data_IF_836334125480
#
_entry.id   IF_836334125480
#
_cell.length_a   1.000
_cell.length_b   1.000
_cell.length_c   1.000
_cell.angle_alpha   90.00
_cell.angle_beta   90.00
_cell.angle_gamma   90.00
#
_symmetry.space_group_name_H-M   'P 1'
#
loop_
_entity.id
_entity.type
_entity.pdbx_description
1 polymer ?
#
# COMPACT_ATOMS: atom_id res chain seq x y z
N UNK A 1 4.88 -21.25 -3.51
CA UNK A 1 6.76 -21.20 -2.60
C UNK A 1 6.32 -19.46 -2.38
N UNK A 2 6.81 -18.89 -3.58
CA UNK A 2 6.85 -17.38 -3.21
C UNK A 2 5.73 -16.94 -2.12
N UNK A 3 4.38 -16.83 -2.98
CA UNK A 3 3.18 -16.81 -2.68
C UNK A 3 2.69 -17.23 -0.86
N UNK A 4 2.91 -18.28 -0.76
CA UNK A 4 3.11 -19.20 0.50
C UNK A 4 3.91 -19.01 1.50
N UNK A 5 4.78 -18.40 1.30
CA UNK A 5 6.51 -17.28 2.13
C UNK A 5 5.43 -16.09 2.38
N UNK A 6 4.98 -15.14 0.91
CA UNK A 6 4.66 -13.93 1.28
C UNK A 6 3.23 -14.05 2.49
N UNK A 7 2.82 -15.39 2.32
CA UNK A 7 1.41 -15.13 3.18
C UNK A 7 1.94 -15.58 5.01
N UNK A 8 3.44 -16.30 5.16
CA UNK A 8 3.57 -16.44 6.46
C UNK A 8 4.14 -14.82 7.02
N UNK A 9 5.07 -14.49 5.93
CA UNK A 9 5.61 -13.25 6.50
C UNK A 9 4.67 -11.97 7.09
N UNK A 10 3.77 -12.09 5.86
CA UNK A 10 2.70 -10.50 5.79
C UNK A 10 1.79 -11.10 7.06
N UNK A 11 1.58 -12.15 7.17
CA UNK A 11 0.89 -12.37 8.22
C UNK A 11 0.94 -11.96 9.63
N UNK A 12 2.58 -12.37 9.85
CA UNK A 12 3.55 -11.95 11.14
C UNK A 12 3.49 -10.39 11.30
N UNK A 13 3.68 -9.49 10.05
CA UNK A 13 3.96 -8.34 10.27
C UNK A 13 2.62 -7.26 10.57
N UNK A 14 1.61 -8.24 9.67
CA UNK A 14 0.04 -7.42 10.54
C UNK A 14 -0.27 -7.97 11.46
N UNK A 15 0.09 -8.81 12.43
CA UNK A 15 -1.02 -9.88 13.29
C UNK A 15 -2.38 -10.07 12.52
N UNK A 16 -2.45 -10.24 11.86
CA UNK A 16 -3.35 -10.19 11.26
C UNK A 16 -3.03 -12.01 9.91
N UNK A 17 -4.37 -12.75 10.05
CA UNK A 17 -3.85 -13.77 8.97
C UNK A 17 -5.37 -13.97 8.58
N UNK A 18 -5.59 -14.61 7.23
CA UNK A 18 -6.97 -15.21 6.42
C UNK A 18 -6.56 -16.93 6.02
N UNK A 19 -7.84 -17.61 6.25
CA UNK A 19 -7.63 -19.00 6.41
C UNK A 19 -8.31 -19.44 4.74
N UNK A 20 -8.75 -18.09 4.22
CA UNK A 20 -9.18 -18.19 2.67
C UNK A 20 -8.50 -18.86 1.91
N UNK A 21 -8.68 -19.52 0.47
CA UNK A 21 -7.62 -19.67 -0.78
C UNK A 21 -7.68 -18.70 -2.00
N UNK A 22 -6.91 -18.15 -2.24
CA UNK A 22 -6.64 -17.08 -3.20
C UNK A 22 -5.93 -17.95 -4.37
N UNK A 23 -7.43 -17.71 -5.66
CA UNK A 23 -7.17 -18.26 -6.76
C UNK A 23 -6.26 -17.07 -7.67
N UNK A 24 -5.09 -17.74 -8.79
CA UNK A 24 -4.48 -16.77 -8.82
C UNK A 24 -4.79 -17.59 -10.76
N UNK A 25 -4.74 -16.30 -11.14
CA UNK A 25 -4.69 -16.17 -13.17
C UNK A 25 -3.35 -15.69 -13.46
N UNK A 26 -2.45 -16.22 -14.34
CA UNK A 26 -1.41 -16.03 -15.00
C UNK A 26 -1.43 -15.88 -16.35
N UNK A 27 -1.86 -14.54 -17.13
CA UNK A 27 -1.91 -14.12 -18.53
C UNK A 27 -0.84 -14.46 -19.14
N UNK A 28 -0.78 -15.33 -20.73
CA UNK A 28 0.17 -15.42 -21.51
C UNK A 28 1.06 -14.56 -21.81
N UNK A 29 0.78 -13.02 -21.79
CA UNK A 29 1.21 -11.75 -22.18
C UNK A 29 0.46 -10.60 -21.71
N UNK A 30 1.51 -9.31 -21.53
CA UNK A 30 0.69 -8.17 -21.14
C UNK A 30 0.04 -7.66 -21.85
N UNK A 31 -0.37 -8.02 -23.59
CA UNK A 31 -2.03 -7.55 -23.82
C UNK A 31 -3.17 -8.32 -23.18
N UNK A 32 -2.79 -9.62 -23.16
CA UNK A 32 -3.64 -10.73 -22.47
C UNK A 32 -4.27 -9.72 -20.64
N UNK A 33 -3.13 -9.78 -20.13
CA UNK A 33 -3.27 -9.21 -18.89
C UNK A 33 -3.96 -7.86 -18.90
N UNK A 34 -3.90 -6.94 -20.26
CA UNK A 34 -4.92 -5.60 -19.97
C UNK A 34 -5.93 -5.83 -19.84
N UNK A 35 -6.09 -6.85 -21.30
CA UNK A 35 -7.67 -7.07 -21.45
C UNK A 35 -8.51 -7.38 -20.19
N UNK A 36 -7.88 -9.05 -19.56
CA UNK A 36 -8.30 -9.37 -18.56
C UNK A 36 -8.66 -8.68 -17.10
N UNK A 37 -7.27 -7.63 -16.94
CA UNK A 37 -7.83 -7.11 -15.74
C UNK A 37 -7.97 -5.66 -16.20
N UNK A 38 -8.14 -5.07 -17.12
CA UNK A 38 -8.93 -3.60 -17.03
C UNK A 38 -7.70 -2.27 -16.83
N UNK A 39 -6.23 -3.02 -16.95
CA UNK A 39 -5.86 -2.15 -16.48
C UNK A 39 -3.97 -2.05 -16.74
N UNK A 40 -3.44 -0.79 -16.85
CA UNK A 40 -2.40 -0.88 -17.34
C UNK A 40 -1.20 -1.57 -16.07
N UNK A 41 -0.08 -1.62 -17.00
CA UNK A 41 1.24 -2.52 -16.06
C UNK A 41 2.18 -2.05 -15.16
N UNK A 42 1.42 -1.04 -14.70
CA UNK A 42 1.76 -0.25 -13.71
C UNK A 42 0.90 -0.49 -12.53
N UNK A 43 -0.16 -1.40 -12.46
CA UNK A 43 -1.10 -2.02 -11.79
C UNK A 43 -0.31 -3.61 -11.43
N UNK A 44 0.07 -3.94 -10.25
CA UNK A 44 0.99 -5.38 -10.66
C UNK A 44 -0.35 -6.23 -10.71
N UNK A 45 -1.37 -5.92 -9.66
CA UNK A 45 -2.33 -7.36 -10.42
C UNK A 45 -4.46 -6.55 -9.86
N UNK A 46 -4.94 -7.69 -10.13
CA UNK A 46 -6.82 -7.23 -10.01
C UNK A 46 -7.04 -8.19 -9.17
N UNK A 47 -7.53 -7.96 -8.20
CA UNK A 47 -8.07 -8.88 -6.93
C UNK A 47 -9.45 -8.35 -7.18
N UNK A 48 -10.03 -9.69 -7.22
CA UNK A 48 -11.83 -9.86 -7.38
C UNK A 48 -12.29 -10.99 -6.38
N UNK A 49 -12.80 -10.62 -5.29
CA UNK A 49 -12.64 -11.69 -4.25
C UNK A 49 -11.41 -12.21 -3.82
N UNK A 50 -11.27 -14.12 -4.22
CA UNK A 50 -10.90 -14.68 -3.58
C UNK A 50 -10.05 -14.98 -5.41
N UNK A 51 -10.22 -14.40 -6.34
CA UNK A 51 -9.80 -14.37 -7.42
C UNK A 51 -8.88 -12.84 -7.83
N UNK A 52 -7.49 -13.39 -8.39
CA UNK A 52 -6.15 -12.29 -8.63
C UNK A 52 -6.37 -12.37 -10.10
N UNK A 53 -6.13 -11.73 -11.18
CA UNK A 53 -5.11 -11.55 -12.34
C UNK A 53 -3.75 -10.72 -11.65
N UNK A 54 -3.06 -11.56 -12.31
CA UNK A 54 -1.42 -10.57 -11.72
C UNK A 54 -1.04 -10.71 -13.03
N UNK A 55 0.13 -9.83 -13.57
CA UNK A 55 1.03 -9.80 -14.59
C UNK A 55 1.81 -11.20 -15.00
N UNK A 56 1.41 -10.82 -15.90
CA UNK A 56 2.82 -11.91 -16.76
C UNK A 56 3.73 -12.07 -15.75
N UNK A 57 4.27 -13.71 -15.10
CA UNK A 57 5.21 -13.67 -13.74
C UNK A 57 6.72 -13.65 -14.54
N UNK A 58 6.57 -14.34 -15.60
CA UNK A 58 8.06 -13.53 -17.13
C UNK A 58 8.25 -12.18 -16.91
N UNK A 59 7.42 -11.07 -17.16
CA UNK A 59 7.14 -10.11 -17.56
C UNK A 59 7.93 -9.05 -15.30
N UNK A 60 6.78 -9.88 -14.67
CA UNK A 60 7.26 -9.07 -13.15
C UNK A 60 8.54 -9.40 -12.74
N UNK A 61 9.07 -10.74 -13.18
CA UNK A 61 10.52 -11.00 -12.85
C UNK A 61 11.53 -10.29 -13.95
N UNK A 62 11.02 -10.11 -15.37
CA UNK A 62 12.45 -9.23 -15.71
C UNK A 62 12.41 -8.08 -15.35
N UNK A 63 11.47 -7.71 -14.71
CA UNK A 63 11.14 -6.37 -13.87
C UNK A 63 11.83 -6.10 -12.30
N UNK A 64 12.22 -7.51 -12.35
CA UNK A 64 12.52 -7.32 -10.72
C UNK A 64 11.12 -7.17 -10.06
N UNK A 65 10.19 -7.38 -10.09
CA UNK A 65 8.81 -7.04 -9.51
C UNK A 65 8.41 -8.36 -8.47
N UNK A 66 8.35 -9.35 -9.16
CA UNK A 66 8.04 -10.72 -8.91
C UNK A 66 8.20 -10.79 -6.73
N UNK A 67 8.85 -10.68 -6.28
CA UNK A 67 8.82 -10.50 -4.97
C UNK A 67 8.02 -9.18 -4.48
N UNK A 68 8.08 -8.24 -4.67
CA UNK A 68 6.70 -7.30 -4.60
C UNK A 68 5.43 -7.31 -4.69
N UNK A 69 5.17 -7.65 -6.19
CA UNK A 69 3.93 -8.45 -6.49
C UNK A 69 3.50 -9.27 -5.65
N UNK A 70 3.96 -10.17 -4.95
CA UNK A 70 3.51 -10.99 -4.11
C UNK A 70 3.36 -10.39 -2.99
N UNK A 71 4.24 -10.03 -1.94
CA UNK A 71 4.02 -9.23 -0.87
C UNK A 71 2.64 -8.12 -1.15
N UNK A 72 2.89 -7.69 -1.64
CA UNK A 72 1.64 -6.56 -2.48
C UNK A 72 0.34 -6.92 -2.59
N UNK A 73 0.29 -8.12 -2.97
CA UNK A 73 -0.55 -9.26 -3.53
C UNK A 73 -1.67 -9.77 -1.68
N UNK A 74 -0.56 -10.56 -0.98
CA UNK A 74 -0.92 -11.20 -0.43
C UNK A 74 -1.35 -10.17 0.59
N UNK A 75 -0.61 -8.80 1.13
CA UNK A 75 -1.12 -8.12 1.53
C UNK A 75 -2.26 -7.51 1.65
N UNK A 76 -2.77 -7.60 0.26
CA UNK A 76 -3.85 -6.88 -0.01
C UNK A 76 -5.43 -7.66 0.34
N UNK A 77 -4.95 -8.95 -0.26
CA UNK A 77 -6.04 -9.68 -0.04
C UNK A 77 -6.25 -10.42 1.13
N UNK A 78 -5.51 -9.97 2.68
CA UNK A 78 -5.43 -10.54 4.35
C UNK A 78 -6.27 -9.18 4.66
N UNK A 79 -5.91 -7.81 4.05
CA UNK A 79 -6.32 -7.01 4.70
C UNK A 79 -8.04 -6.71 3.94
N UNK A 80 -8.54 -7.39 2.75
CA UNK A 80 -9.85 -7.32 2.07
C UNK A 80 -10.62 -8.76 3.10
N UNK A 81 -9.90 -9.72 3.74
CA UNK A 81 -10.55 -11.03 4.29
C UNK A 81 -10.53 -10.69 5.64
N UNK A 82 -9.80 -9.98 6.66
CA UNK A 82 -9.53 -10.15 7.77
C UNK A 82 -10.14 -9.21 8.39
N UNK A 83 -10.41 -8.05 7.24
CA UNK A 83 -10.91 -7.00 7.94
C UNK A 83 -12.38 -6.84 7.74
N UNK A 84 -13.28 -6.90 8.39
CA UNK A 84 -14.96 -6.22 8.08
C UNK A 84 -15.49 -5.35 7.56
N UNK A 85 -14.15 -3.95 7.62
CA UNK A 85 -14.68 -2.70 7.41
C UNK A 85 -13.65 -2.61 6.48
N UNK A 86 -13.51 -1.51 5.50
CA UNK A 86 -12.44 -1.38 4.35
C UNK A 86 -11.77 -0.08 4.99
N UNK A 87 -10.28 -0.08 5.20
CA UNK A 87 -9.68 1.17 5.74
C UNK A 87 -10.19 2.17 4.71
N UNK A 88 -9.34 3.38 5.13
CA UNK A 88 -8.80 4.50 4.40
C UNK A 88 -8.43 4.40 3.22
N UNK A 89 -8.54 4.39 1.93
CA UNK A 89 -7.89 4.06 0.56
C UNK A 89 -6.07 4.37 1.20
N UNK A 90 -5.36 5.52 1.70
CA UNK A 90 -4.04 5.54 1.43
C UNK A 90 -3.28 4.56 2.94
N UNK A 91 -4.21 4.33 3.62
CA UNK A 91 -3.78 3.50 4.73
C UNK A 91 -3.46 1.92 3.91
N UNK A 92 -4.82 1.42 3.42
CA UNK A 92 -4.89 0.64 2.63
C UNK A 92 -3.51 0.55 1.59
N UNK A 93 -3.50 1.26 0.53
CA UNK A 93 -2.28 0.89 -0.16
C UNK A 93 -1.16 1.17 0.59
N UNK A 94 -0.78 2.47 1.78
CA UNK A 94 0.41 2.47 2.18
C UNK A 94 0.82 0.96 2.56
N UNK A 95 -0.21 0.56 3.20
CA UNK A 95 0.56 -0.90 3.60
C UNK A 95 0.80 -1.60 2.76
N UNK A 96 -0.30 -1.82 1.84
CA UNK A 96 -0.04 -2.45 0.58
C UNK A 96 1.67 -2.69 0.11
N UNK A 97 2.10 -0.89 -0.07
CA UNK A 97 3.17 -0.63 -0.59
C UNK A 97 4.46 -1.02 0.25
N UNK A 98 4.01 -0.92 1.54
CA UNK A 98 5.28 -0.71 2.52
C UNK A 98 5.49 -2.20 3.31
N UNK A 99 4.67 -2.80 2.94
CA UNK A 99 4.71 -4.45 3.05
C UNK A 99 5.46 -4.88 2.10
N UNK A 100 4.96 -4.76 0.63
CA UNK A 100 5.36 -5.02 -0.28
C UNK A 100 6.76 -4.64 -0.73
N UNK A 101 7.86 -3.98 0.28
CA UNK A 101 9.18 -3.12 -0.08
C UNK A 101 9.15 -2.27 -1.17
N UNK A 102 8.17 -2.01 -1.82
CA UNK A 102 8.26 -1.21 -3.32
C UNK A 102 8.86 0.30 -3.55
N UNK A 103 8.81 0.79 -1.94
CA UNK A 103 9.53 2.07 -1.69
C UNK A 103 10.42 2.63 -2.80
N UNK A 104 11.71 1.89 -3.00
CA UNK A 104 12.65 2.64 -3.86
C UNK A 104 12.30 2.43 -5.12
N UNK A 105 11.10 1.56 -5.66
CA UNK A 105 10.53 1.65 -7.08
C UNK A 105 9.81 2.60 -7.55
N UNK A 106 8.78 3.13 -5.96
CA UNK A 106 8.08 4.33 -6.01
C UNK A 106 8.60 5.37 -6.17
N UNK A 107 9.91 6.26 -5.56
CA UNK A 107 10.78 6.80 -5.56
C UNK A 107 11.56 6.65 -7.23
N UNK A 108 11.99 5.89 -7.93
CA UNK A 108 12.42 5.89 -8.96
C UNK A 108 11.41 6.47 -9.98
N UNK A 109 10.05 5.80 -9.66
CA UNK A 109 9.25 6.25 -10.38
C UNK A 109 8.89 7.86 -10.18
N UNK A 110 9.12 8.38 -9.35
CA UNK A 110 8.66 9.95 -9.44
C UNK A 110 9.85 10.95 -10.10
N UNK A 111 10.92 10.06 -10.51
CA UNK A 111 12.00 11.23 -10.93
C UNK A 111 11.26 11.36 -12.59
N UNK A 112 10.07 10.60 -12.86
CA UNK A 112 9.83 10.95 -14.36
C UNK A 112 8.97 11.89 -14.33
N UNK A 113 7.69 11.71 -13.02
CA UNK A 113 7.17 13.18 -12.53
C UNK A 113 7.67 14.48 -12.08
N UNK A 114 9.10 14.73 -11.65
CA UNK A 114 9.30 15.34 -11.33
C UNK A 114 9.79 16.76 -12.21
N UNK A 115 9.21 17.17 -13.33
CA UNK A 115 9.47 18.05 -13.92
C UNK A 115 8.90 19.28 -13.83
N UNK A 116 10.16 20.01 -13.60
CA UNK A 116 9.83 21.65 -12.95
C UNK A 116 9.94 21.68 -11.50
N UNK A 117 8.35 22.71 -11.11
CA UNK A 117 7.98 22.59 -9.81
C UNK A 117 6.96 21.65 -9.31
N UNK A 118 6.64 21.13 -10.51
CA UNK A 118 5.46 20.08 -9.83
C UNK A 118 6.12 19.31 -8.49
N UNK A 119 4.93 19.31 -7.84
CA UNK A 119 4.71 18.50 -6.52
C UNK A 119 4.35 17.52 -6.63
N UNK A 120 5.09 16.01 -6.10
CA UNK A 120 4.97 14.76 -6.48
C UNK A 120 4.17 14.38 -5.34
N UNK A 121 3.91 14.68 -4.46
CA UNK A 121 3.79 14.56 -2.76
C UNK A 121 2.24 14.98 -3.16
N UNK A 122 1.33 14.28 -2.35
CA UNK A 122 -0.12 14.34 -2.28
C UNK A 122 -0.62 14.71 -1.16
N UNK A 123 -1.17 15.28 -0.67
CA UNK A 123 -2.38 15.51 0.61
C UNK A 123 -3.31 14.57 0.75
N UNK A 124 -3.22 13.67 1.95
CA UNK A 124 -4.15 12.12 2.21
C UNK A 124 -5.61 12.00 1.49
N UNK A 125 -6.60 13.79 1.70
CA UNK A 125 -7.51 13.55 0.99
C UNK A 125 -7.23 13.29 -0.41
N UNK A 126 -6.19 13.89 -1.28
CA UNK A 126 -6.07 13.73 -2.69
C UNK A 126 -5.40 12.11 -2.97
N UNK A 127 -4.76 11.65 -2.00
CA UNK A 127 -4.58 10.36 -2.23
C UNK A 127 -6.07 9.57 -2.32
N UNK A 128 -6.50 9.50 -1.31
CA UNK A 128 -7.78 9.23 -1.03
C UNK A 128 -9.17 9.02 -2.17
N UNK A 129 -9.04 10.36 -2.88
CA UNK A 129 -9.59 10.97 -4.33
C UNK A 129 -9.31 9.80 -5.21
N UNK A 130 -8.05 9.80 -5.45
CA UNK A 130 -7.36 9.30 -6.45
C UNK A 130 -7.39 7.25 -6.28
N UNK A 131 -7.17 6.81 -5.23
CA UNK A 131 -7.30 5.74 -5.13
C UNK A 131 -8.85 5.09 -5.29
N UNK A 132 -9.63 5.81 -4.64
CA UNK A 132 -11.09 5.64 -4.63
C UNK A 132 -11.62 5.34 -5.73
N UNK A 133 -11.43 6.37 -6.58
CA UNK A 133 -12.05 6.79 -7.88
C UNK A 133 -11.87 5.33 -9.18
N UNK A 134 -10.72 4.37 -8.71
CA UNK A 134 -10.40 3.32 -9.47
C UNK A 134 -9.35 4.13 -10.90
N UNK A 135 -9.49 3.07 -12.09
CA UNK A 135 -8.54 2.88 -13.05
C UNK A 135 -9.29 4.18 -13.93
N UNK A 136 -8.19 5.16 -14.22
CA UNK A 136 -8.96 6.40 -15.21
C UNK A 136 -8.53 5.63 -16.62
N UNK A 137 -9.70 5.88 -17.64
CA UNK A 137 -9.53 5.74 -19.01
C UNK A 137 -8.54 6.67 -19.57
N UNK A 138 -7.88 7.56 -19.12
CA UNK A 138 -6.65 8.04 -19.88
C UNK A 138 -4.95 7.44 -19.34
N UNK A 139 -5.03 6.24 -19.93
CA UNK A 139 -3.67 5.56 -19.29
C UNK A 139 -2.44 6.78 -18.53
N UNK A 140 -2.29 7.45 -19.58
CA UNK A 140 -1.37 8.17 -18.80
C UNK A 140 -1.23 9.20 -17.69
N UNK A 141 -2.62 9.96 -17.38
CA UNK A 141 -3.39 10.69 -16.29
C UNK A 141 -3.53 8.97 -15.14
N UNK A 142 -4.03 7.88 -15.47
CA UNK A 142 -4.11 6.99 -14.33
C UNK A 142 -2.91 6.35 -14.18
N UNK A 143 -1.79 6.22 -14.65
CA UNK A 143 -0.40 6.07 -14.59
C UNK A 143 0.62 7.11 -13.32
N UNK A 144 0.44 8.30 -14.01
CA UNK A 144 0.83 9.57 -13.09
C UNK A 144 -0.29 9.56 -11.54
N UNK A 145 -0.78 9.73 -11.47
CA UNK A 145 -1.71 9.66 -10.26
C UNK A 145 -2.00 8.48 -9.76
N UNK A 146 -2.00 7.22 -10.56
CA UNK A 146 -1.44 5.86 -9.15
C UNK A 146 -0.53 5.76 -8.54
N UNK A 147 0.65 6.31 -9.47
CA UNK A 147 2.25 6.54 -8.63
C UNK A 147 1.94 7.28 -7.75
N UNK A 148 1.95 8.55 -8.19
CA UNK A 148 1.85 9.41 -7.21
C UNK A 148 1.05 9.15 -5.74
N UNK A 149 -0.03 8.50 -6.14
CA UNK A 149 -1.29 8.09 -4.87
C UNK A 149 -0.21 7.08 -4.03
N UNK A 150 0.03 6.03 -4.58
CA UNK A 150 0.98 5.08 -4.33
C UNK A 150 2.13 5.38 -3.05
N UNK A 151 2.88 5.80 -3.95
CA UNK A 151 4.48 6.80 -3.41
C UNK A 151 4.23 7.86 -1.97
N UNK A 152 3.09 8.48 -2.18
CA UNK A 152 2.42 9.26 -0.90
C UNK A 152 2.01 8.27 0.12
N UNK A 153 1.32 7.07 -0.25
CA UNK A 153 0.57 6.72 0.54
C UNK A 153 1.83 5.86 0.98
N UNK A 154 2.43 4.78 0.92
CA UNK A 154 3.91 4.42 1.19
C UNK A 154 4.49 5.30 2.23
N UNK A 155 4.68 6.53 2.16
CA UNK A 155 5.30 7.35 2.67
C UNK A 155 4.64 7.39 4.20
N UNK A 156 3.16 7.96 3.87
CA UNK A 156 2.31 7.86 5.10
C UNK A 156 2.57 6.69 6.49
N UNK A 157 2.52 5.65 5.52
CA UNK A 157 2.73 4.32 6.24
C UNK A 157 4.27 4.02 6.93
N UNK A 158 5.28 4.64 5.98
CA UNK A 158 6.60 4.44 6.60
C UNK A 158 6.65 5.01 7.63
N UNK A 159 6.15 6.75 7.53
CA UNK A 159 6.27 7.67 8.60
C UNK A 159 5.67 7.05 10.04
N UNK A 160 4.32 6.35 10.13
CA UNK A 160 3.72 5.81 11.16
C UNK A 160 4.35 4.50 11.35
N UNK A 161 5.07 3.92 10.54
CA UNK A 161 5.92 2.53 11.74
C UNK A 161 6.97 2.40 11.67
N UNK A 162 7.63 3.78 11.24
CA UNK A 162 9.34 3.95 11.46
C UNK A 162 9.53 5.25 12.33
N UNK A 163 8.34 5.93 12.66
CA UNK A 163 8.51 7.40 13.61
C UNK A 163 7.58 6.92 14.39
N UNK A 164 6.19 6.98 14.47
CA UNK A 164 5.25 6.77 15.20
C UNK A 164 4.83 4.99 16.09
N UNK A 165 5.75 4.84 16.48
CA UNK A 165 5.70 3.81 17.33
C UNK A 165 5.99 2.45 16.84
N UNK A 166 6.76 1.72 15.82
CA UNK A 166 6.64 0.61 15.47
C UNK A 166 5.38 -0.21 14.43
N UNK A 167 5.84 -1.38 14.72
CA UNK A 167 4.62 -2.59 13.79
C UNK A 167 3.71 -2.61 15.06
N UNK A 168 4.01 -2.33 16.42
CA UNK A 168 3.15 -2.47 17.35
C UNK A 168 2.17 -2.20 17.39
N UNK A 169 1.52 -0.87 17.40
CA UNK A 169 0.75 0.04 17.24
C UNK A 169 -0.21 -0.13 16.20
N UNK A 170 0.47 -0.39 15.16
CA UNK A 170 -0.34 -1.06 13.79
C UNK A 170 -0.99 -2.47 13.78
N UNK A 171 0.25 -3.47 14.55
CA UNK A 171 -0.96 -4.77 14.51
C UNK A 171 -1.62 -4.58 15.73
N UNK A 172 -1.83 -3.61 16.72
CA UNK A 172 -3.24 -3.50 18.00
C UNK A 172 -4.14 -3.20 16.97
N UNK A 173 -4.05 -1.82 16.01
CA UNK A 173 -4.45 -1.05 15.50
C UNK A 173 -5.57 -2.47 14.64
N UNK A 174 -4.97 -2.66 13.53
CA UNK A 174 -5.76 -4.01 12.77
C UNK A 174 -6.19 -4.85 13.42
N UNK A 175 -5.83 -5.67 14.77
CA UNK A 175 -6.49 -6.64 15.62
C UNK A 175 -7.92 -5.50 16.36
N UNK A 176 -8.01 -4.46 16.30
CA UNK A 176 -9.61 -3.75 16.70
C UNK A 176 -9.99 -3.60 15.68
N UNK A 177 -9.31 -3.47 14.55
CA UNK A 177 -10.43 -3.38 13.00
C UNK A 177 -10.81 -5.03 12.74
N UNK A 178 -10.45 -5.68 12.59
CA UNK A 178 -10.60 -7.22 13.01
C UNK A 178 -11.56 -7.89 13.57
N UNK A 179 -11.52 -6.80 14.85
CA UNK A 179 -12.56 -7.35 15.75
C UNK A 179 -13.46 -6.16 15.92
N UNK A 180 -13.93 -6.01 14.25
CA UNK A 180 -15.10 -5.04 14.25
C UNK A 180 -15.18 -3.31 15.48
N UNK A 181 -13.99 -3.35 15.64
CA UNK A 181 -14.36 -1.79 16.27
C UNK A 181 -13.94 -0.83 15.33
N UNK A 182 -14.76 0.54 15.39
CA UNK A 182 -14.76 1.56 14.63
C UNK A 182 -12.92 2.01 14.46
N UNK A 183 -12.97 2.52 13.18
CA UNK A 183 -11.72 2.86 12.89
C UNK A 183 -11.29 4.02 14.03
N UNK A 184 -11.68 5.17 14.19
CA UNK A 184 -11.16 6.07 14.85
C UNK A 184 -10.94 5.73 16.18
N UNK A 185 -11.62 4.76 16.95
CA UNK A 185 -11.23 4.07 18.18
C UNK A 185 -10.49 3.31 18.17
N UNK A 186 -10.27 2.91 16.99
CA UNK A 186 -8.91 1.44 16.61
C UNK A 186 -8.10 2.65 17.09
N UNK A 187 -7.83 3.69 16.18
CA UNK A 187 -6.56 4.61 16.04
C UNK A 187 -6.25 5.46 16.89
N UNK A 188 -7.47 5.72 18.26
CA UNK A 188 -7.23 6.17 19.71
C UNK A 188 -6.69 5.87 20.50
N UNK A 189 -6.68 3.93 20.15
CA UNK A 189 -6.64 3.17 21.24
C UNK A 189 -4.77 3.22 20.76
N UNK A 190 -4.56 2.68 20.05
CA UNK A 190 -3.33 2.70 19.26
C UNK A 190 -2.30 4.04 19.25
N UNK A 191 -3.05 5.34 19.09
CA UNK A 191 -1.65 6.13 18.81
C UNK A 191 -2.44 7.81 19.65
N UNK A 192 -3.29 7.59 20.03
CA UNK A 192 -4.13 8.43 20.99
C UNK A 192 -4.97 9.63 19.98
N UNK A 193 -4.59 9.52 19.08
CA UNK A 193 -5.84 9.71 18.28
C UNK A 193 -6.43 9.25 16.66
N UNK A 194 -7.71 10.59 16.53
CA UNK A 194 -8.61 9.80 15.37
C UNK A 194 -8.00 9.79 14.26
N UNK A 195 -8.42 8.74 13.24
CA UNK A 195 -7.78 8.81 11.85
C UNK A 195 -7.39 10.63 11.23
N UNK A 196 -8.28 11.08 11.45
CA UNK A 196 -8.17 12.30 10.12
C UNK A 196 -6.86 13.37 10.86
N UNK A 197 -6.88 13.00 12.28
CA UNK A 197 -5.94 13.68 12.87
C UNK A 197 -4.37 12.83 12.47
N UNK A 198 -4.58 11.46 12.70
CA UNK A 198 -3.46 10.80 12.55
C UNK A 198 -2.91 10.56 10.47
N UNK A 199 -3.58 11.03 9.99
CA UNK A 199 -3.61 11.66 8.58
C UNK A 199 -3.03 12.77 8.59
N UNK A 200 -3.17 13.55 9.17
CA UNK A 200 -2.82 15.12 9.33
C UNK A 200 -1.31 14.79 9.62
N UNK A 201 -1.07 13.81 10.41
CA UNK A 201 0.08 14.05 11.44
C UNK A 201 1.80 13.25 10.47
N UNK A 202 1.01 12.80 9.13
CA UNK A 202 1.88 11.95 8.44
C UNK A 202 1.45 12.44 7.31
N UNK A 203 0.97 13.79 6.81
CA UNK A 203 0.87 14.46 5.31
C UNK A 203 2.40 14.16 4.97
N UNK A 204 2.56 14.13 3.94
CA UNK A 204 3.32 13.97 2.82
C UNK A 204 3.68 15.33 2.37
N UNK A 205 2.58 15.85 1.39
CA UNK A 205 2.93 17.08 1.61
C UNK A 205 3.39 18.36 2.47
N UNK A 206 3.45 17.91 3.49
CA UNK A 206 3.44 19.13 5.18
C UNK A 206 5.18 18.61 5.05
N UNK A 207 5.35 16.78 5.29
CA UNK A 207 6.52 16.88 5.88
C UNK A 207 7.83 16.37 5.29
N UNK A 208 7.07 16.56 3.90
CA UNK A 208 8.32 15.88 3.01
C UNK A 208 8.96 14.43 2.48
N UNK A 209 9.42 13.84 2.13
CA UNK A 209 9.93 13.17 1.78
C UNK A 209 11.73 13.12 3.09
N UNK A 210 12.07 11.54 3.16
CA UNK A 210 12.54 11.68 4.49
C UNK A 210 14.42 11.59 4.07
N UNK A 211 14.62 12.00 3.09
CA UNK A 211 15.62 12.13 3.10
C UNK A 211 16.55 13.72 2.83
N UNK A 212 15.60 14.90 3.18
CA UNK A 212 15.48 15.96 3.59
C UNK A 212 15.59 16.92 4.72
N UNK A 213 16.39 16.28 5.66
CA UNK A 213 16.35 18.02 6.73
C UNK A 213 15.96 17.95 7.74
N UNK A 214 14.54 17.62 7.83
CA UNK A 214 13.68 17.30 8.88
C UNK A 214 13.32 15.88 9.58
N UNK A 215 13.83 15.76 10.87
CA UNK A 215 13.52 14.53 11.32
C UNK A 215 13.12 14.84 12.81
N UNK A 216 11.82 14.53 12.96
CA UNK A 216 11.35 15.59 14.26
C UNK A 216 12.05 14.57 15.30
N UNK A 217 11.86 14.39 16.70
CA UNK A 217 12.09 13.62 17.76
C UNK A 217 11.73 12.21 17.99
N UNK A 218 12.34 11.29 16.95
CA UNK A 218 11.37 9.63 16.97
C UNK A 218 10.96 8.94 18.18
N UNK A 219 10.23 8.32 17.93
CA UNK A 219 10.09 6.85 18.79
C UNK A 219 10.84 5.98 17.63
N UNK A 220 11.76 5.68 17.60
CA UNK A 220 12.63 4.85 16.30
C UNK A 220 11.69 3.45 16.80
N UNK A 221 11.54 2.79 15.96
CA UNK A 221 10.92 0.98 15.94
C UNK A 221 12.22 0.96 16.22
N UNK A 222 12.22 -0.39 17.38
CA UNK A 222 12.63 -1.44 17.91
C UNK A 222 12.76 -2.50 17.54
N UNK A 223 13.26 -3.12 16.88
CA UNK A 223 13.47 -4.71 16.16
C UNK A 223 13.46 -5.67 17.83
N UNK A 224 12.17 -7.04 17.49
CA UNK A 224 12.16 -7.73 18.93
C UNK A 224 13.48 -8.51 19.36
#
# INVERSE_FOLDING_TARGET
>A
ELLDWADHDVSALLGISTDDTLTMINPDNTPAYIEQAGQGVWRLYRIEGDTVILQPYPVLLARTLDGHAAFMLVTDWILRRALPGALPPWLHQGLVEYVGEDGVHLNNYMAEFRTGDKDVLLSPPLIDAILARGVDPDENVDRENFRRACYSAFLMVWQLVEYEGGLQPLQDFLAQAAAGADLDEAARLAWGMDLATLAGLVDPAVSGEPAGGRIPARKPHVQP
#
